data_IF_295737778497
#
_entry.id   IF_295737778497
#
_cell.length_a   1.000
_cell.length_b   1.000
_cell.length_c   1.000
_cell.angle_alpha   90.00
_cell.angle_beta   90.00
_cell.angle_gamma   90.00
#
_symmetry.space_group_name_H-M   'P 1'
#
loop_
_entity.id
_entity.type
_entity.pdbx_description
1 polymer ?
#
# COMPACT_ATOMS: atom_id res chain seq x y z
N UNK A 1 -10.94 -49.02 16.29
CA UNK A 1 -9.61 -48.70 15.86
C UNK A 1 -9.79 -47.21 15.54
N UNK A 2 -9.04 -46.18 16.41
CA UNK A 2 -9.76 -44.61 16.21
C UNK A 2 -8.98 -43.83 14.89
N UNK A 3 -9.98 -43.54 14.05
CA UNK A 3 -9.96 -42.26 12.95
C UNK A 3 -9.44 -41.25 13.61
N UNK A 4 -8.47 -40.38 13.64
CA UNK A 4 -7.48 -39.65 14.32
C UNK A 4 -7.95 -38.25 12.99
N UNK A 5 -8.41 -37.19 13.36
CA UNK A 5 -9.22 -36.22 13.07
C UNK A 5 -7.92 -35.49 12.32
N UNK A 6 -7.96 -34.95 11.27
CA UNK A 6 -7.04 -34.13 10.71
C UNK A 6 -6.83 -32.72 11.52
N UNK A 7 -5.65 -32.84 12.15
CA UNK A 7 -4.95 -31.71 13.35
C UNK A 7 -5.40 -30.04 12.44
N UNK A 8 -6.39 -29.51 12.57
CA UNK A 8 -6.77 -28.02 12.65
C UNK A 8 -5.23 -27.17 12.63
N UNK A 9 -4.86 -26.56 11.74
CA UNK A 9 -3.82 -25.49 12.11
C UNK A 9 -4.62 -24.43 11.81
N UNK A 10 -4.14 -24.03 13.43
CA UNK A 10 -4.97 -22.41 13.46
C UNK A 10 -3.74 -21.77 13.26
N UNK A 11 -3.71 -21.13 12.57
CA UNK A 11 -2.61 -19.42 11.93
C UNK A 11 -3.01 -18.33 13.01
N UNK A 12 -2.72 -18.33 13.98
CA UNK A 12 -2.32 -17.25 15.05
C UNK A 12 -1.50 -16.84 14.93
N UNK A 13 -1.44 -15.37 14.17
CA UNK A 13 -0.31 -14.28 14.77
C UNK A 13 -0.69 -13.46 15.23
N UNK A 14 -0.04 -13.43 16.72
CA UNK A 14 0.14 -12.28 17.39
C UNK A 14 0.46 -11.24 17.44
N UNK A 15 0.29 -10.13 16.96
CA UNK A 15 1.00 -8.94 17.20
C UNK A 15 1.15 -8.39 18.76
N UNK A 16 2.42 -8.43 18.87
CA UNK A 16 3.14 -7.14 20.75
C UNK A 16 2.32 -6.32 20.29
N UNK A 17 1.10 -5.84 20.45
CA UNK A 17 0.46 -4.52 20.41
C UNK A 17 1.54 -3.16 20.96
N UNK A 18 2.28 -3.73 22.32
CA UNK A 18 3.09 -2.40 22.87
C UNK A 18 4.62 -2.69 21.74
N UNK A 19 4.89 -3.16 20.77
CA UNK A 19 6.07 -3.17 20.28
C UNK A 19 6.15 -3.24 19.11
N UNK A 20 4.72 -3.68 18.41
CA UNK A 20 4.01 -4.03 16.87
C UNK A 20 4.78 -5.26 16.00
N UNK A 21 6.31 -6.31 17.14
CA UNK A 21 7.00 -6.97 17.33
C UNK A 21 5.92 -8.57 16.59
N UNK A 22 6.23 -9.28 15.60
CA UNK A 22 5.49 -10.07 15.02
C UNK A 22 4.49 -9.63 14.40
N UNK A 23 3.82 -8.39 14.47
CA UNK A 23 2.76 -7.74 13.25
C UNK A 23 3.02 -8.25 12.38
N UNK A 24 1.96 -7.81 11.22
CA UNK A 24 2.28 -7.89 9.65
C UNK A 24 1.80 -6.50 9.43
N UNK A 25 2.29 -5.88 10.53
CA UNK A 25 1.71 -4.23 10.69
C UNK A 25 2.91 -3.45 10.73
N UNK A 26 3.64 -2.97 10.35
CA UNK A 26 5.22 -2.36 10.92
C UNK A 26 4.89 -1.25 12.02
N UNK A 27 3.79 -0.43 12.19
CA UNK A 27 3.94 1.06 12.80
C UNK A 27 2.64 1.06 12.43
N UNK A 28 2.10 2.46 13.24
CA UNK A 28 0.37 3.30 13.57
C UNK A 28 0.31 3.53 12.00
N UNK A 29 -0.74 2.84 11.80
CA UNK A 29 -1.91 3.06 10.36
C UNK A 29 -2.00 4.06 9.88
N UNK A 30 -1.56 4.93 9.17
CA UNK A 30 -2.09 5.95 8.70
C UNK A 30 -3.31 6.41 7.49
N UNK A 31 -3.39 5.59 6.72
CA UNK A 31 -4.47 5.16 5.74
C UNK A 31 -4.42 3.83 5.27
N UNK A 32 -5.49 3.54 4.43
CA UNK A 32 -5.93 2.67 3.75
C UNK A 32 -6.94 2.68 2.77
N UNK A 33 -6.86 1.72 1.72
CA UNK A 33 -7.24 1.79 0.25
C UNK A 33 -7.88 0.22 0.05
N UNK A 34 -8.65 0.07 -0.26
CA UNK A 34 -8.99 -0.98 -1.46
C UNK A 34 -9.00 -0.52 -2.70
N UNK A 35 -8.57 -1.73 -3.35
CA UNK A 35 -8.92 -1.96 -4.76
C UNK A 35 -9.82 -2.61 -5.34
N UNK A 36 -10.43 -2.61 -6.65
CA UNK A 36 -11.73 -3.55 -7.00
C UNK A 36 -11.36 -4.77 -6.96
N UNK A 37 -10.22 -5.42 -6.88
CA UNK A 37 -9.80 -6.89 -6.90
C UNK A 37 -9.79 -7.08 -5.38
N UNK A 38 -10.36 -5.82 -4.69
CA UNK A 38 -10.06 -6.37 -3.00
C UNK A 38 -9.12 -6.49 -2.22
N UNK A 39 -7.28 -6.05 -2.61
CA UNK A 39 -6.53 -5.94 -2.28
C UNK A 39 -6.69 -4.91 -1.11
N UNK A 40 -5.97 -4.62 0.01
CA UNK A 40 -6.11 -3.67 0.62
C UNK A 40 -4.56 -3.14 0.92
N UNK A 41 -4.33 -2.10 0.35
CA UNK A 41 -3.20 -0.95 0.92
C UNK A 41 -3.29 -0.28 2.59
N UNK A 42 -2.06 -0.26 3.01
CA UNK A 42 -2.06 0.05 4.45
C UNK A 42 -1.15 0.57 4.33
N UNK A 43 -0.84 2.10 4.59
CA UNK A 43 -0.06 3.26 4.87
C UNK A 43 0.37 3.80 6.09
N UNK A 44 1.82 3.25 6.69
CA UNK A 44 2.23 3.93 7.80
C UNK A 44 3.45 4.65 7.56
N UNK A 45 3.92 5.17 8.65
CA UNK A 45 5.22 6.11 8.31
C UNK A 45 6.51 5.60 7.95
N UNK A 46 6.85 4.24 8.19
CA UNK A 46 7.36 3.71 7.13
C UNK A 46 7.90 2.95 5.94
N UNK A 47 6.48 2.30 5.56
CA UNK A 47 5.80 1.32 4.78
C UNK A 47 4.81 1.29 4.33
N UNK A 48 4.77 0.53 3.04
CA UNK A 48 3.40 0.46 2.45
C UNK A 48 3.05 -1.47 2.69
N UNK A 49 2.29 -1.30 3.40
CA UNK A 49 1.84 -2.95 3.24
C UNK A 49 0.16 -3.18 2.26
N UNK A 50 0.66 -4.19 1.56
CA UNK A 50 -0.02 -4.80 0.59
C UNK A 50 -0.78 -6.11 0.74
N UNK A 51 -1.73 -6.34 1.38
CA UNK A 51 -3.07 -7.61 2.01
C UNK A 51 -3.41 -7.80 0.57
N UNK A 52 -3.14 -9.33 -0.01
CA UNK A 52 -4.05 -9.57 -1.25
C UNK A 52 -4.74 -10.23 -0.28
N UNK A 53 -6.07 -11.09 -1.53
CA UNK A 53 -7.57 -11.66 -1.08
C UNK A 53 -7.12 -12.88 0.10
N UNK A 54 -5.89 -12.77 -0.88
CA UNK A 54 -5.61 -14.44 0.05
C UNK A 54 -4.96 -14.51 1.71
N UNK A 55 -4.99 -13.40 1.88
CA UNK A 55 -4.66 -12.99 3.64
C UNK A 55 -3.22 -13.00 3.52
N UNK A 56 -2.35 -13.28 2.15
CA UNK A 56 -1.12 -12.88 1.92
C UNK A 56 -0.69 -11.34 2.12
N UNK A 57 0.25 -10.97 2.71
CA UNK A 57 1.44 -9.62 2.77
C UNK A 57 2.57 -9.53 2.35
N UNK A 58 2.77 -8.22 1.90
CA UNK A 58 3.79 -7.91 1.00
C UNK A 58 4.05 -6.77 1.96
N UNK A 59 5.53 -6.32 2.15
CA UNK A 59 6.18 -5.15 2.66
C UNK A 59 6.92 -4.41 1.88
N UNK A 60 6.32 -3.24 1.53
CA UNK A 60 7.22 -2.22 0.48
C UNK A 60 7.68 -1.00 1.59
N UNK A 61 8.81 -0.68 1.28
CA UNK A 61 10.03 0.27 2.39
C UNK A 61 10.54 0.71 1.20
N UNK A 62 11.62 1.83 1.57
CA UNK A 62 12.75 2.06 0.67
C UNK A 62 13.64 1.12 0.36
N UNK A 63 13.88 -0.10 1.00
CA UNK A 63 14.63 -1.14 0.72
C UNK A 63 14.23 -2.13 -0.55
N UNK A 64 12.64 -1.85 -1.47
CA UNK A 64 11.70 -2.40 -1.85
C UNK A 64 11.24 -1.12 -2.83
N UNK A 65 12.35 0.41 -3.28
CA UNK A 65 12.29 1.04 -3.93
C UNK A 65 10.90 2.12 -3.99
N UNK A 66 10.08 2.00 -2.40
CA UNK A 66 9.33 3.00 -1.79
C UNK A 66 10.65 4.06 -1.93
N UNK A 67 9.82 5.65 -2.45
CA UNK A 67 10.69 6.56 -2.45
C UNK A 67 10.53 7.05 -1.00
N UNK A 68 9.58 7.58 -0.77
CA UNK A 68 9.58 7.89 0.28
C UNK A 68 8.02 7.30 1.52
N UNK A 69 8.73 7.32 2.45
CA UNK A 69 7.84 7.12 3.54
C UNK A 69 6.75 7.57 4.07
N UNK A 70 6.56 8.13 5.08
CA UNK A 70 5.57 8.93 5.68
C UNK A 70 4.38 9.24 4.98
N UNK A 71 3.38 7.87 5.14
CA UNK A 71 2.48 7.85 4.41
C UNK A 71 1.33 8.42 4.97
N UNK A 72 0.67 9.45 4.41
CA UNK A 72 -0.79 10.58 5.22
C UNK A 72 -1.97 9.79 4.34
N UNK A 73 -1.94 9.42 2.97
CA UNK A 73 -3.27 9.35 2.43
C UNK A 73 -3.13 8.37 1.37
N UNK A 74 -4.12 7.15 0.79
CA UNK A 74 -3.80 6.19 0.31
C UNK A 74 -5.32 6.77 -0.90
N UNK A 75 -5.29 6.61 -2.29
CA UNK A 75 -6.56 6.54 -3.05
C UNK A 75 -5.95 5.45 -4.07
N UNK A 76 -6.88 4.74 -4.43
CA UNK A 76 -7.01 3.95 -5.77
C UNK A 76 -7.60 4.58 -6.92
N UNK A 77 -7.03 4.28 -7.86
CA UNK A 77 -7.53 4.88 -9.01
C UNK A 77 -8.26 3.84 -10.06
N UNK A 78 -8.82 3.68 -11.02
CA UNK A 78 -9.05 2.83 -11.82
C UNK A 78 -8.25 1.65 -12.66
N UNK A 79 -7.87 0.39 -12.21
CA UNK A 79 -6.92 -0.25 -13.03
C UNK A 79 -5.87 -0.35 -11.80
N UNK A 80 -4.92 -0.74 -11.95
CA UNK A 80 -3.63 -1.51 -11.18
C UNK A 80 -3.40 0.22 -9.97
N UNK A 81 -3.63 1.25 -10.09
CA UNK A 81 -2.89 2.78 -9.84
C UNK A 81 -3.34 2.64 -8.54
N UNK A 82 -2.73 3.12 -7.52
CA UNK A 82 -2.55 3.44 -6.41
C UNK A 82 -1.63 4.78 -6.49
N UNK A 83 -2.29 6.11 -5.59
CA UNK A 83 -1.63 7.47 -5.38
C UNK A 83 -1.68 7.35 -4.03
N UNK A 84 -0.28 7.36 -3.33
CA UNK A 84 -0.23 7.88 -2.12
C UNK A 84 0.68 8.82 -2.23
N UNK A 85 0.02 9.75 -1.12
CA UNK A 85 0.62 11.02 0.00
C UNK A 85 1.03 10.79 0.81
N UNK A 86 2.40 11.48 0.96
CA UNK A 86 3.47 11.29 1.65
C UNK A 86 3.67 13.14 2.60
N UNK A 87 4.52 13.17 3.37
CA UNK A 87 4.65 14.50 3.55
C UNK A 87 5.84 15.25 2.79
N UNK A 88 6.65 14.01 1.80
CA UNK A 88 7.11 14.72 0.84
C UNK A 88 6.75 14.73 -0.50
N UNK A 89 5.88 15.30 -1.02
CA UNK A 89 4.78 14.76 -2.55
C UNK A 89 3.93 13.61 -2.26
N UNK A 90 3.99 13.37 -3.56
CA UNK A 90 2.96 12.37 -3.93
C UNK A 90 4.03 11.23 -4.91
N UNK A 91 3.36 9.96 -4.84
CA UNK A 91 3.78 8.81 -5.47
C UNK A 91 2.68 8.18 -5.87
N UNK A 92 2.84 7.63 -7.14
CA UNK A 92 2.15 6.80 -8.13
C UNK A 92 3.09 5.33 -8.34
N UNK A 93 2.20 4.74 -7.72
CA UNK A 93 2.27 3.34 -7.82
C UNK A 93 1.91 2.36 -8.65
N UNK A 94 1.92 1.76 -9.67
CA UNK A 94 1.99 1.04 -10.33
C UNK A 94 2.27 -0.27 -10.25
N UNK A 95 1.46 -1.75 -9.19
CA UNK A 95 2.26 -2.94 -8.96
C UNK A 95 2.01 -3.94 -10.37
N UNK A 96 1.25 -3.39 -11.26
CA UNK A 96 1.56 -4.44 -12.68
C UNK A 96 2.96 -3.94 -13.43
N UNK A 97 3.24 -2.95 -13.00
CA UNK A 97 4.41 -2.34 -13.59
C UNK A 97 5.56 -3.13 -13.86
N UNK A 98 6.80 -3.66 -14.94
CA UNK A 98 7.65 -4.61 -15.38
C UNK A 98 8.66 -4.21 -14.39
N UNK A 99 9.26 -5.40 -13.49
CA UNK A 99 10.04 -4.85 -12.57
C UNK A 99 11.70 -5.07 -12.97
N UNK A 100 11.62 -5.64 -14.79
CA UNK A 100 12.97 -5.39 -15.39
C UNK A 100 13.20 -4.13 -15.69
N UNK A 101 12.44 -3.11 -15.71
CA UNK A 101 12.95 -1.75 -16.19
C UNK A 101 12.57 -1.45 -14.90
N UNK A 102 14.21 -0.79 -14.08
CA UNK A 102 14.11 -0.01 -13.35
C UNK A 102 13.47 1.10 -13.18
N UNK A 103 12.76 1.05 -12.24
CA UNK A 103 11.50 2.51 -12.22
C UNK A 103 10.20 2.69 -12.38
N UNK A 104 9.66 1.38 -13.26
CA UNK A 104 8.25 1.91 -13.48
C UNK A 104 7.24 1.76 -12.95
N UNK A 105 7.16 1.04 -11.44
CA UNK A 105 6.32 0.29 -10.68
C UNK A 105 5.64 1.85 -9.82
N UNK A 106 7.17 2.73 -9.22
CA UNK A 106 6.93 4.29 -8.98
C UNK A 106 7.07 5.06 -9.53
N UNK A 107 6.65 6.32 -9.50
CA UNK A 107 6.59 7.21 -10.15
C UNK A 107 6.46 8.55 -8.99
N UNK A 108 7.39 9.17 -8.91
CA UNK A 108 7.33 10.45 -7.52
C UNK A 108 7.11 12.02 -8.18
N UNK A 109 6.09 12.60 -7.45
CA UNK A 109 6.06 14.14 -7.58
C UNK A 109 6.20 14.97 -6.71
N UNK A 110 7.41 15.79 -6.44
CA UNK A 110 7.77 16.71 -5.76
C UNK A 110 8.27 17.94 -5.99
N UNK A 111 8.10 19.02 -5.35
CA UNK A 111 8.43 20.40 -5.65
C UNK A 111 7.29 21.05 -6.15
N UNK A 112 8.10 22.59 -6.77
CA UNK A 112 6.98 23.72 -7.12
C UNK A 112 6.38 23.44 -8.55
N UNK A 113 7.34 22.39 -9.12
CA UNK A 113 6.36 21.60 -10.52
C UNK A 113 5.42 21.09 -10.18
N UNK A 114 5.04 20.92 -9.47
CA UNK A 114 3.59 19.59 -8.95
C UNK A 114 2.93 19.96 -8.45
N UNK A 115 3.61 20.74 -7.00
CA UNK A 115 3.06 21.13 -6.17
C UNK A 115 3.59 22.19 -5.17
N UNK A 116 3.18 23.74 -4.99
CA UNK A 116 3.61 24.49 -3.75
C UNK A 116 4.32 24.54 -2.56
N UNK A 117 3.14 23.06 -1.90
CA UNK A 117 4.21 22.80 -0.69
C UNK A 117 4.64 21.58 -0.67
N UNK A 118 5.30 21.08 0.51
CA UNK A 118 5.92 19.57 0.38
C UNK A 118 5.37 18.61 0.73
N UNK A 119 4.18 18.57 1.31
CA UNK A 119 2.99 17.74 2.33
C UNK A 119 1.95 17.38 1.60
N UNK A 120 1.43 16.09 1.37
CA UNK A 120 0.24 15.93 0.89
C UNK A 120 -0.74 15.03 1.67
N UNK A 121 -1.81 16.17 2.05
CA UNK A 121 -2.60 15.81 3.19
C UNK A 121 -3.68 14.51 2.89
N UNK A 122 -3.91 14.47 1.70
CA UNK A 122 -5.24 13.77 1.11
C UNK A 122 -4.99 13.71 -0.13
N UNK A 123 -5.63 12.72 -0.56
CA UNK A 123 -5.49 12.30 -1.98
C UNK A 123 -7.01 11.80 -2.18
N UNK A 124 -7.60 11.87 -3.58
CA UNK A 124 -8.70 11.47 -4.00
C UNK A 124 -8.62 11.07 -5.27
N UNK A 125 -8.76 9.91 -6.64
CA UNK A 125 -9.02 9.53 -7.18
C UNK A 125 -10.06 8.88 -7.89
N UNK A 126 -10.53 9.49 -9.15
CA UNK A 126 -11.86 9.04 -9.33
C UNK A 126 -11.60 8.52 -11.15
N UNK A 127 -12.67 7.54 -11.88
CA UNK A 127 -12.64 7.33 -12.94
C UNK A 127 -12.54 8.34 -13.65
N UNK A 128 -12.10 8.37 -14.75
CA UNK A 128 -12.41 9.48 -15.64
C UNK A 128 -13.83 9.48 -16.28
N UNK A 129 -14.95 10.22 -15.96
CA UNK A 129 -16.24 9.92 -16.25
C UNK A 129 -15.82 9.52 -18.22
N UNK A 130 -16.08 8.16 -18.50
CA UNK A 130 -16.46 7.72 -20.33
C UNK A 130 -16.79 9.28 -20.69
N UNK A 131 -16.20 10.00 -21.30
CA UNK A 131 -16.74 10.80 -22.29
C UNK A 131 -17.59 10.20 -23.19
N UNK A 132 -18.56 9.91 -23.13
CA UNK A 132 -19.80 9.26 -23.90
C UNK A 132 -19.88 10.17 -25.04
N UNK A 133 -19.66 10.01 -26.78
CA UNK A 133 -19.47 10.66 -27.63
C UNK A 133 -20.68 11.03 -28.00
#
# INVERSE_FOLDING_TARGET
AAGGLPSLFRWEWVTQISTGAGGVIDDNITALAFDDDGVLYIGNPTCLNVRAVNGSVVRISGLQGLPYGNITSISVADGPIVWIGTTMGLIRYDPAGNPAVLGDAFQYFYGPRWHPGTAITSVAATVAASAVP
#
